data_IF_474377752016
#
_entry.id   IF_474377752016
#
_cell.length_a   1.000
_cell.length_b   1.000
_cell.length_c   1.000
_cell.angle_alpha   90.00
_cell.angle_beta   90.00
_cell.angle_gamma   90.00
#
_symmetry.space_group_name_H-M   'P 1'
#
loop_
_entity.id
_entity.type
_entity.pdbx_description
1 polymer ?
#
# COMPACT_ATOMS: atom_id res chain seq x y z
N UNK A 1 -24.06 14.00 32.51
CA UNK A 1 -23.27 12.81 32.17
C UNK A 1 -22.71 13.29 30.69
N UNK A 2 -20.60 13.79 30.98
CA UNK A 2 -20.41 13.90 29.79
C UNK A 2 -20.39 12.58 28.88
N UNK A 3 -21.00 13.20 27.31
CA UNK A 3 -20.94 11.75 26.37
C UNK A 3 -19.48 11.66 26.50
N UNK A 4 -19.27 10.39 26.68
CA UNK A 4 -17.55 10.39 26.58
C UNK A 4 -17.54 9.11 25.78
N UNK A 5 -18.51 9.44 23.73
CA UNK A 5 -18.35 9.17 23.02
C UNK A 5 -16.99 9.08 21.99
N UNK A 6 -16.12 7.83 21.48
CA UNK A 6 -15.32 8.17 20.77
C UNK A 6 -15.14 8.88 19.97
N UNK A 7 -14.01 8.92 19.22
CA UNK A 7 -14.06 10.00 17.53
C UNK A 7 -14.83 8.88 16.97
N UNK A 8 -14.69 7.85 16.64
CA UNK A 8 -15.57 6.75 16.07
C UNK A 8 -16.33 6.43 15.97
N UNK A 9 -17.29 6.87 17.31
CA UNK A 9 -18.59 6.59 17.35
C UNK A 9 -19.32 7.64 17.00
N UNK A 10 -18.59 8.85 17.30
CA UNK A 10 -18.86 10.46 16.91
C UNK A 10 -19.11 10.48 15.44
N UNK A 11 -18.10 10.06 14.43
CA UNK A 11 -18.27 9.93 13.00
C UNK A 11 -19.35 8.71 12.53
N UNK A 12 -19.78 7.68 13.01
CA UNK A 12 -20.55 6.46 12.93
C UNK A 12 -22.26 7.86 13.19
N UNK A 13 -21.85 8.37 14.18
CA UNK A 13 -23.16 8.49 14.67
C UNK A 13 -24.78 7.82 14.97
N UNK A 14 -24.37 6.32 14.61
CA UNK A 14 -24.78 5.35 15.45
C UNK A 14 -25.78 4.91 14.41
N UNK A 15 -24.56 4.48 13.01
CA UNK A 15 -24.86 4.43 11.89
C UNK A 15 -24.73 2.15 12.31
N UNK A 16 -24.92 1.86 12.10
CA UNK A 16 -24.61 0.10 11.57
C UNK A 16 -23.62 -0.23 10.76
N UNK A 17 -22.56 -0.94 11.13
CA UNK A 17 -21.83 -1.58 10.32
C UNK A 17 -21.41 -2.88 10.24
N UNK A 18 -21.70 -2.76 8.47
CA UNK A 18 -21.99 -4.21 8.48
C UNK A 18 -20.27 -4.98 8.13
N UNK A 19 -19.85 -6.12 8.50
CA UNK A 19 -18.90 -6.88 8.31
C UNK A 19 -19.29 -7.61 7.02
N UNK A 20 -17.83 -7.65 5.95
CA UNK A 20 -17.83 -8.37 4.95
C UNK A 20 -16.62 -8.75 4.85
N UNK A 21 -16.29 -10.30 4.78
CA UNK A 21 -14.75 -11.17 4.07
C UNK A 21 -14.79 -10.08 2.68
N UNK A 22 -13.38 -10.54 2.32
CA UNK A 22 -12.99 -9.02 1.35
C UNK A 22 -13.03 -10.60 0.18
N UNK A 23 -13.35 -11.63 0.80
CA UNK A 23 -13.52 -12.26 -0.80
C UNK A 23 -14.68 -11.72 -1.85
N UNK A 24 -16.16 -11.72 -0.90
CA UNK A 24 -17.42 -10.48 -1.12
C UNK A 24 -17.74 -9.11 -1.92
N UNK A 25 -16.45 -8.51 -1.48
CA UNK A 25 -16.26 -7.47 -1.58
C UNK A 25 -15.08 -6.68 -2.61
N UNK A 26 -14.06 -7.53 -3.09
CA UNK A 26 -12.77 -7.34 -3.67
C UNK A 26 -12.95 -8.04 -5.08
N UNK A 27 -12.19 -7.80 -6.17
CA UNK A 27 -11.71 -8.80 -7.23
C UNK A 27 -10.03 -8.54 -7.07
N UNK A 28 -9.94 -9.72 -7.33
CA UNK A 28 -8.22 -10.10 -7.51
C UNK A 28 -7.89 -10.35 -8.74
N UNK A 29 -6.13 -10.71 -8.83
CA UNK A 29 -5.64 -10.82 -10.41
C UNK A 29 -5.75 -11.80 -10.62
N UNK A 30 -6.03 -12.75 -9.81
CA UNK A 30 -6.30 -14.20 -10.03
C UNK A 30 -6.71 -15.21 -9.13
N UNK A 31 -7.31 -15.95 -9.46
CA UNK A 31 -7.99 -17.79 -8.79
C UNK A 31 -7.00 -17.88 -7.83
N UNK A 32 -7.13 -18.14 -6.77
CA UNK A 32 -6.08 -19.07 -5.47
C UNK A 32 -6.52 -20.24 -5.29
N UNK A 33 -5.98 -21.32 -5.52
CA UNK A 33 -5.82 -22.87 -5.63
C UNK A 33 -6.43 -22.90 -4.26
N UNK A 34 -6.77 -22.17 -3.12
CA UNK A 34 -7.45 -22.78 -1.57
C UNK A 34 -8.23 -22.25 -1.36
N UNK A 35 -9.08 -21.40 -2.49
CA UNK A 35 -10.29 -20.68 -2.25
C UNK A 35 -11.23 -20.70 -3.05
N UNK A 36 -12.20 -21.14 -3.02
CA UNK A 36 -13.64 -21.88 -3.41
C UNK A 36 -14.08 -20.92 -4.77
N UNK A 37 -14.31 -21.84 -5.80
CA UNK A 37 -14.72 -20.70 -7.35
C UNK A 37 -15.95 -19.72 -7.22
N UNK A 38 -16.65 -20.21 -5.89
CA UNK A 38 -17.54 -18.93 -6.02
C UNK A 38 -17.72 -18.13 -5.21
N UNK A 39 -16.28 -17.87 -4.34
CA UNK A 39 -15.47 -17.10 -3.82
C UNK A 39 -14.72 -15.67 -4.65
N UNK A 40 -14.44 -16.47 -6.06
CA UNK A 40 -13.82 -15.54 -6.71
C UNK A 40 -14.47 -15.82 -8.25
N UNK A 41 -15.79 -15.22 -8.21
CA UNK A 41 -16.04 -15.43 -9.65
C UNK A 41 -15.46 -14.57 -11.16
N UNK A 42 -14.58 -13.46 -10.04
CA UNK A 42 -13.98 -12.63 -11.36
C UNK A 42 -12.79 -12.32 -10.89
N UNK A 43 -12.31 -12.47 -11.96
CA UNK A 43 -10.16 -12.02 -11.88
C UNK A 43 -10.05 -11.25 -12.60
N UNK A 44 -9.24 -9.88 -12.95
CA UNK A 44 -8.84 -8.82 -13.54
C UNK A 44 -7.38 -9.16 -13.73
N UNK A 45 -7.10 -10.05 -15.21
CA UNK A 45 -5.74 -10.42 -15.30
C UNK A 45 -4.73 -9.14 -15.33
N UNK A 46 -3.54 -8.88 -14.71
CA UNK A 46 -2.61 -7.98 -15.34
C UNK A 46 -1.20 -8.58 -15.98
N UNK A 47 -0.70 -7.97 -16.63
CA UNK A 47 0.79 -8.56 -17.01
C UNK A 47 1.75 -8.23 -16.01
N UNK A 48 2.47 -9.31 -15.52
CA UNK A 48 3.46 -8.99 -14.80
C UNK A 48 4.85 -9.56 -15.39
N UNK A 49 5.69 -8.81 -14.92
CA UNK A 49 7.22 -8.62 -15.18
C UNK A 49 7.88 -9.73 -14.07
N UNK A 50 9.12 -10.37 -14.62
CA UNK A 50 9.80 -10.65 -13.40
C UNK A 50 11.13 -9.40 -12.77
N UNK A 51 11.62 -9.81 -11.35
CA UNK A 51 12.18 -8.66 -11.31
C UNK A 51 13.50 -8.05 -11.52
N UNK A 52 13.93 -9.38 -12.91
CA UNK A 52 15.25 -9.11 -13.90
C UNK A 52 14.92 -7.84 -14.88
N UNK A 53 13.40 -8.11 -15.33
CA UNK A 53 12.63 -7.78 -16.72
C UNK A 53 12.24 -6.64 -16.27
N UNK A 54 12.08 -5.70 -14.82
CA UNK A 54 11.83 -4.61 -14.44
C UNK A 54 12.92 -3.91 -14.28
N UNK A 55 14.24 -4.43 -13.63
CA UNK A 55 14.96 -3.46 -13.62
C UNK A 55 16.09 -2.33 -14.84
N UNK A 56 16.08 -2.89 -16.04
CA UNK A 56 16.97 -2.36 -16.89
C UNK A 56 15.44 -1.10 -17.72
N UNK A 57 14.25 -0.86 -17.13
CA UNK A 57 12.60 -0.18 -17.44
C UNK A 57 13.03 0.89 -16.32
N UNK A 58 13.76 1.04 -15.49
CA UNK A 58 13.83 2.30 -14.55
C UNK A 58 14.54 3.38 -15.45
N UNK A 59 13.36 4.34 -15.31
CA UNK A 59 13.53 5.98 -15.79
C UNK A 59 13.10 6.56 -14.58
N UNK A 60 14.20 7.82 -14.65
CA UNK A 60 13.73 8.65 -13.51
C UNK A 60 12.82 10.03 -14.33
N UNK A 61 11.37 10.12 -14.21
CA UNK A 61 10.89 11.25 -14.22
C UNK A 61 9.86 10.51 -15.17
N UNK A 62 9.89 9.09 -14.94
CA UNK A 62 9.08 8.39 -15.46
C UNK A 62 7.63 8.92 -15.35
N UNK A 63 6.68 8.30 -16.16
CA UNK A 63 4.63 8.87 -15.92
C UNK A 63 4.08 6.94 -15.56
N UNK A 64 4.22 6.01 -16.12
CA UNK A 64 4.10 5.17 -15.29
C UNK A 64 4.49 4.06 -14.12
N UNK A 65 3.97 3.82 -13.08
CA UNK A 65 4.75 3.27 -11.72
C UNK A 65 4.87 2.20 -11.85
N UNK A 66 6.31 1.54 -11.47
CA UNK A 66 7.44 0.23 -11.22
C UNK A 66 6.25 -0.21 -10.27
N UNK A 67 5.54 -1.24 -10.17
CA UNK A 67 4.94 -2.00 -8.64
C UNK A 67 5.72 -3.04 -9.06
N UNK A 68 6.65 -2.59 -7.51
CA UNK A 68 7.79 -4.16 -7.23
C UNK A 68 7.02 -4.90 -5.86
N UNK A 69 8.11 -5.72 -5.43
CA UNK A 69 8.06 -6.36 -4.11
C UNK A 69 8.16 -5.93 -2.92
N UNK A 70 8.43 -4.63 -3.26
CA UNK A 70 9.15 -3.76 -2.08
C UNK A 70 8.38 -2.79 -2.53
N UNK A 71 8.22 -1.77 -1.09
CA UNK A 71 8.06 -0.02 -1.32
C UNK A 71 9.44 0.38 -2.39
N UNK A 72 8.76 1.14 -2.68
CA UNK A 72 9.48 1.83 -3.78
C UNK A 72 9.11 2.79 -4.44
N UNK A 73 9.71 4.21 -5.08
CA UNK A 73 9.99 4.97 -5.71
C UNK A 73 10.13 5.21 -6.94
N UNK A 74 9.64 4.39 -7.87
CA UNK A 74 10.42 3.72 -9.48
C UNK A 74 9.33 3.96 -10.17
N UNK A 75 10.51 4.45 -11.36
CA UNK A 75 9.07 4.54 -12.81
C UNK A 75 9.80 4.11 -14.33
N UNK A 76 8.48 4.01 -15.12
CA UNK A 76 9.17 3.89 -16.52
C UNK A 76 8.42 4.90 -17.18
N UNK A 77 8.50 4.58 -18.42
CA UNK A 77 7.68 5.40 -19.26
C UNK A 77 7.06 4.39 -20.49
N UNK A 78 6.01 5.03 -21.28
CA UNK A 78 5.01 4.61 -21.43
C UNK A 78 5.46 3.60 -23.12
N UNK A 79 6.20 4.01 -23.52
CA UNK A 79 6.76 3.71 -25.11
C UNK A 79 8.11 2.38 -24.33
N UNK A 80 8.74 2.48 -23.00
CA UNK A 80 9.22 1.02 -22.36
C UNK A 80 8.72 0.08 -22.98
N UNK A 81 7.49 0.18 -22.03
CA UNK A 81 6.22 -0.95 -21.68
C UNK A 81 5.28 -0.90 -22.51
N UNK A 82 4.84 -0.70 -23.32
CA UNK A 82 4.35 -0.59 -24.68
C UNK A 82 2.59 -1.21 -23.68
N UNK A 83 2.22 -2.17 -24.42
CA UNK A 83 1.31 -2.89 -24.33
C UNK A 83 0.54 -3.49 -23.21
N UNK A 84 1.70 -3.50 -22.14
CA UNK A 84 1.83 -4.13 -20.84
C UNK A 84 1.15 -3.11 -19.63
N UNK A 85 1.22 -2.20 -19.80
CA UNK A 85 0.44 -0.82 -19.07
C UNK A 85 -0.94 -1.32 -19.12
N UNK A 86 -0.96 -1.35 -17.28
CA UNK A 86 -2.50 -1.15 -16.68
C UNK A 86 -2.67 -0.14 -16.21
N UNK A 87 -4.14 0.34 -16.11
CA UNK A 87 -4.33 1.88 -15.49
C UNK A 87 -5.98 1.50 -14.33
N UNK A 88 -5.80 1.66 -13.07
CA UNK A 88 -6.43 1.67 -12.34
C UNK A 88 -6.32 2.42 -10.93
N UNK A 89 -6.87 2.01 -9.73
CA UNK A 89 -7.12 2.21 -8.29
C UNK A 89 -6.97 0.85 -7.57
N UNK A 90 -5.78 0.82 -7.49
CA UNK A 90 -5.54 -0.94 -6.67
C UNK A 90 -4.45 -1.07 -5.24
N UNK A 91 -4.50 -2.16 -4.96
CA UNK A 91 -3.79 -2.23 -3.37
C UNK A 91 -2.99 -3.62 -4.12
N UNK A 92 -1.93 -3.74 -3.74
CA UNK A 92 -0.73 -4.72 -4.11
C UNK A 92 -0.24 -5.13 -2.67
N UNK A 93 -0.42 -6.78 -2.57
CA UNK A 93 0.79 -7.23 -1.80
C UNK A 93 1.33 -8.32 -2.09
N UNK A 94 2.61 -8.43 -2.15
CA UNK A 94 4.00 -9.17 -2.53
C UNK A 94 3.37 -10.64 -2.74
N UNK A 95 3.46 -11.29 -3.44
CA UNK A 95 3.35 -12.79 -3.85
C UNK A 95 4.35 -13.26 -2.52
N UNK A 96 5.55 -13.09 -2.62
CA UNK A 96 6.94 -13.74 -2.11
C UNK A 96 7.36 -12.42 -1.00
N UNK A 97 8.51 -12.85 -0.06
CA UNK A 97 9.60 -11.86 0.65
C UNK A 97 8.73 -11.26 1.73
N UNK A 98 8.65 -9.72 2.37
CA UNK A 98 8.12 -9.19 3.22
C UNK A 98 6.70 -8.87 3.10
N UNK A 99 6.01 -9.02 3.78
CA UNK A 99 4.52 -8.63 3.93
C UNK A 99 4.35 -6.60 3.81
N UNK A 100 3.69 -5.82 3.13
CA UNK A 100 3.51 -4.97 2.60
C UNK A 100 2.26 -4.76 1.93
N UNK A 101 1.76 -3.45 2.10
CA UNK A 101 0.66 -3.50 1.45
C UNK A 101 1.00 -2.19 0.56
N UNK A 102 0.55 -1.84 -0.33
CA UNK A 102 0.38 -0.92 -1.44
C UNK A 102 -0.23 -0.27 -2.04
N UNK A 103 -0.87 0.85 -2.09
CA UNK A 103 -1.94 1.61 -3.02
C UNK A 103 -1.22 2.35 -4.10
N UNK A 104 -2.11 2.11 -4.88
CA UNK A 104 -1.69 2.83 -6.37
C UNK A 104 -3.15 3.20 -7.12
N UNK A 105 -3.17 4.30 -7.65
CA UNK A 105 -4.02 4.95 -8.89
C UNK A 105 -3.06 5.96 -9.38
N UNK A 106 -3.38 4.94 -11.12
CA UNK A 106 -2.89 5.62 -11.80
C UNK A 106 -2.35 4.46 -13.18
N UNK A 107 -1.39 4.91 -13.91
CA UNK A 107 -0.97 3.79 -15.27
C UNK A 107 0.19 3.13 -14.26
N UNK A 108 0.09 1.79 -14.34
CA UNK A 108 1.34 0.75 -13.67
C UNK A 108 1.64 -0.20 -14.32
N UNK A 109 2.79 -0.98 -14.27
CA UNK A 109 3.12 -2.08 -14.17
C UNK A 109 3.70 -3.07 -12.95
N UNK A 110 3.49 -4.24 -13.14
CA UNK A 110 3.73 -4.70 -11.64
C UNK A 110 4.81 -5.61 -11.78
N UNK A 111 5.38 -5.93 -10.59
CA UNK A 111 6.22 -7.64 -10.68
C UNK A 111 4.86 -8.61 -9.99
N UNK A 112 5.48 -9.83 -9.24
CA UNK A 112 4.34 -11.08 -8.71
C UNK A 112 3.83 -10.07 -7.68
N UNK A 113 3.48 -9.46 -7.64
CA UNK A 113 2.19 -8.69 -6.53
C UNK A 113 0.69 -9.59 -6.87
N UNK A 114 -0.08 -9.61 -5.72
CA UNK A 114 -1.54 -10.15 -5.38
C UNK A 114 -1.92 -8.90 -5.63
N UNK A 115 -3.22 -8.52 -6.67
CA UNK A 115 -3.53 -6.80 -7.05
C UNK A 115 -4.89 -6.80 -6.65
N UNK A 116 -5.64 -6.22 -5.74
CA UNK A 116 -7.20 -6.67 -5.76
C UNK A 116 -7.55 -5.15 -5.57
N UNK A 117 -9.05 -5.01 -6.11
CA UNK A 117 -10.03 -3.40 -6.40
C UNK A 117 -11.23 -4.25 -5.37
N UNK A 118 -12.01 -2.75 -5.19
CA UNK A 118 -13.36 -2.85 -5.11
C UNK A 118 -13.92 -3.60 -6.07
N UNK A 119 -15.13 -4.29 -5.86
CA UNK A 119 -15.88 -4.58 -6.81
C UNK A 119 -16.99 -3.63 -6.79
N UNK A 120 -17.12 -3.04 -5.92
CA UNK A 120 -17.94 -1.80 -6.39
C UNK A 120 -17.58 -0.50 -5.21
N UNK A 121 -17.37 0.48 -5.58
CA UNK A 121 -16.48 1.77 -5.33
C UNK A 121 -17.82 2.74 -4.61
N UNK A 122 -18.92 2.45 -4.82
CA UNK A 122 -20.38 2.80 -4.44
C UNK A 122 -20.14 2.42 -2.84
N UNK A 123 -19.88 0.97 -2.85
CA UNK A 123 -19.70 -0.08 -1.63
C UNK A 123 -18.98 0.50 -0.58
N UNK A 124 -17.63 0.15 -1.26
CA UNK A 124 -16.19 0.07 -0.76
C UNK A 124 -15.03 0.81 -1.92
N UNK A 125 -14.70 1.70 -0.85
CA UNK A 125 -13.62 2.71 -1.44
C UNK A 125 -12.56 2.20 -1.19
N UNK A 126 -11.60 2.20 -2.44
CA UNK A 126 -10.18 1.10 -3.05
C UNK A 126 -9.17 1.91 -1.29
N UNK A 127 -9.32 3.22 -1.39
CA UNK A 127 -7.66 3.59 -0.17
C UNK A 127 -8.56 3.55 1.18
N UNK A 128 -9.78 3.24 1.29
CA UNK A 128 -10.32 2.93 2.78
C UNK A 128 -10.12 1.23 2.67
N UNK A 129 -9.81 0.74 1.64
CA UNK A 129 -9.74 -0.85 1.78
C UNK A 129 -8.18 -0.88 2.35
N UNK A 130 -7.39 0.29 1.86
CA UNK A 130 -5.51 0.37 1.65
C UNK A 130 -5.81 0.53 3.30
N UNK A 131 -6.33 1.54 3.69
CA UNK A 131 -5.62 1.66 5.34
C UNK A 131 -6.61 0.77 6.31
N UNK A 132 -7.81 0.17 6.05
CA UNK A 132 -8.25 -1.35 6.28
C UNK A 132 -7.26 -2.26 6.44
N UNK A 133 -6.49 -2.60 5.39
CA UNK A 133 -4.93 -3.50 5.19
C UNK A 133 -4.23 -3.24 5.86
N UNK A 134 -3.69 -1.83 5.47
CA UNK A 134 -2.84 -1.68 5.97
C UNK A 134 -2.81 -1.83 7.95
N UNK A 135 -3.88 -1.32 8.62
CA UNK A 135 -4.09 -1.61 9.73
C UNK A 135 -3.89 -2.91 10.19
N UNK A 136 -3.81 -3.95 9.43
CA UNK A 136 -4.11 -5.32 9.43
C UNK A 136 -2.60 -6.12 9.30
N UNK A 137 -1.46 -5.06 9.30
CA UNK A 137 -0.26 -5.66 8.85
C UNK A 137 0.35 -7.00 9.42
N UNK A 138 0.26 -7.01 10.52
CA UNK A 138 0.92 -7.59 11.87
C UNK A 138 -0.30 -9.01 11.18
N UNK A 139 -1.51 -9.34 10.93
CA UNK A 139 -2.49 -10.09 10.76
C UNK A 139 -1.79 -10.83 9.81
N UNK A 140 -1.78 -10.26 8.84
CA UNK A 140 -1.89 -10.42 7.09
C UNK A 140 0.05 -11.32 7.42
N UNK A 141 1.10 -9.85 8.19
CA UNK A 141 2.30 -10.79 8.59
C UNK A 141 1.95 -12.85 8.65
N UNK A 142 1.33 -12.82 9.34
CA UNK A 142 1.28 -13.76 10.13
C UNK A 142 0.55 -15.23 9.29
N UNK A 143 -0.19 -14.91 8.02
CA UNK A 143 -0.55 -15.62 7.10
C UNK A 143 0.86 -16.31 6.15
N UNK A 144 1.74 -15.40 6.24
CA UNK A 144 3.03 -15.54 5.31
C UNK A 144 3.64 -17.08 5.62
N UNK A 145 3.76 -18.17 4.93
CA UNK A 145 4.37 -19.18 5.48
C UNK A 145 5.69 -19.65 4.31
N UNK A 146 6.73 -20.63 4.68
CA UNK A 146 7.40 -21.00 3.50
C UNK A 146 9.00 -21.01 4.71
N UNK A 147 10.05 -22.04 4.16
CA UNK A 147 11.00 -22.22 4.53
C UNK A 147 12.22 -21.28 3.99
N UNK A 148 11.54 -21.11 2.91
CA UNK A 148 12.39 -19.89 1.82
C UNK A 148 12.01 -18.68 1.83
N UNK A 149 11.88 -18.52 1.08
CA UNK A 149 10.65 -17.08 0.55
C UNK A 149 9.47 -17.32 0.88
N UNK A 150 9.23 -16.86 1.90
CA UNK A 150 7.58 -17.01 2.80
C UNK A 150 6.48 -16.34 1.66
N UNK A 151 5.41 -16.85 1.67
CA UNK A 151 4.40 -16.54 0.66
C UNK A 151 3.26 -16.00 1.52
N UNK A 152 2.41 -15.59 1.00
CA UNK A 152 0.83 -15.16 1.98
C UNK A 152 0.08 -16.21 1.25
N UNK A 153 -0.85 -16.61 2.55
CA UNK A 153 -2.03 -17.76 2.70
C UNK A 153 -3.27 -16.44 2.39
N UNK A 154 -3.63 -16.30 1.09
CA UNK A 154 -4.69 -15.86 0.37
C UNK A 154 -5.85 -16.69 0.77
N UNK A 155 -6.19 -17.48 1.16
CA UNK A 155 -7.05 -18.13 1.95
C UNK A 155 -7.90 -17.34 2.59
N UNK A 156 -6.87 -17.28 3.96
CA UNK A 156 -7.08 -16.22 5.42
C UNK A 156 -6.93 -14.93 5.01
N UNK A 157 -6.20 -14.21 3.71
CA UNK A 157 -6.02 -12.76 3.56
C UNK A 157 -7.97 -12.47 3.02
N UNK A 158 -8.74 -13.50 1.99
CA UNK A 158 -9.72 -13.09 1.42
C UNK A 158 -10.82 -13.34 2.29
N UNK A 159 -10.61 -14.29 3.20
CA UNK A 159 -11.77 -14.58 5.04
C UNK A 159 -11.46 -13.25 5.90
N UNK A 160 -10.79 -12.73 5.94
CA UNK A 160 -10.60 -11.44 6.93
C UNK A 160 -11.66 -10.70 6.67
N UNK A 161 -12.32 -10.13 7.84
CA UNK A 161 -13.66 -9.57 7.76
C UNK A 161 -12.74 -7.74 7.74
N UNK A 162 -13.99 -6.91 6.84
CA UNK A 162 -13.85 -5.70 7.03
C UNK A 162 -15.10 -5.13 7.09
N UNK A 163 -14.84 -3.73 8.30
CA UNK A 163 -16.20 -3.10 8.34
C UNK A 163 -16.37 -2.57 7.17
N UNK A 164 -18.01 -2.40 7.22
CA UNK A 164 -18.57 -1.37 5.70
C UNK A 164 -19.39 -0.38 6.07
N UNK A 165 -18.77 0.99 7.18
CA UNK A 165 -19.56 2.10 7.03
C UNK A 165 -19.83 2.65 5.76
N UNK A 166 -21.07 3.29 6.18
CA UNK A 166 -21.29 4.60 4.93
C UNK A 166 -20.15 5.18 4.03
N UNK A 167 -20.05 5.65 2.57
CA UNK A 167 -19.10 6.03 1.72
C UNK A 167 -18.77 7.07 2.58
N UNK A 168 -19.98 8.33 3.23
CA UNK A 168 -19.20 9.37 4.10
C UNK A 168 -18.27 9.60 4.86
N UNK A 169 -18.64 7.66 5.76
CA UNK A 169 -17.73 7.58 6.95
C UNK A 169 -16.34 7.18 6.15
N UNK A 170 -16.17 6.29 4.95
CA UNK A 170 -14.48 6.00 4.26
C UNK A 170 -14.26 7.29 4.06
N UNK A 171 -14.88 7.90 3.36
CA UNK A 171 -13.81 9.20 3.21
C UNK A 171 -13.44 10.00 3.86
N UNK A 172 -14.06 10.60 5.22
CA UNK A 172 -14.08 11.45 6.06
C UNK A 172 -12.29 10.63 6.62
N UNK A 173 -12.42 9.28 6.99
CA UNK A 173 -11.21 8.11 7.39
C UNK A 173 -10.60 8.05 6.48
N UNK A 174 -10.45 8.19 5.62
CA UNK A 174 -9.44 8.47 4.40
C UNK A 174 -8.71 9.65 4.44
N UNK A 175 -9.42 10.71 4.47
CA UNK A 175 -9.64 12.09 4.67
C UNK A 175 -8.19 12.50 5.09
N UNK A 176 -8.30 11.83 7.04
CA UNK A 176 -8.08 12.09 7.51
C UNK A 176 -6.48 11.50 7.93
N UNK A 177 -6.51 10.19 7.25
CA UNK A 177 -5.34 9.45 7.38
C UNK A 177 -4.33 9.73 6.44
N UNK A 178 -4.84 10.47 5.13
CA UNK A 178 -3.91 11.05 4.18
C UNK A 178 -3.36 11.81 4.89
N UNK A 179 -3.72 13.38 5.47
CA UNK A 179 -3.57 14.19 6.24
C UNK A 179 -2.17 13.96 7.04
N UNK A 180 -2.55 13.02 8.17
CA UNK A 180 -1.77 12.53 8.89
C UNK A 180 -0.52 11.92 8.30
N UNK A 181 -0.76 10.86 6.96
CA UNK A 181 0.35 10.51 6.54
C UNK A 181 1.63 11.63 6.19
N UNK A 182 0.67 12.23 5.12
CA UNK A 182 0.95 13.76 4.55
C UNK A 182 2.35 14.32 5.57
N UNK A 183 1.46 14.90 6.64
CA UNK A 183 2.03 15.61 7.98
C UNK A 183 3.34 14.19 8.63
N UNK A 184 3.04 13.42 8.77
CA UNK A 184 4.06 12.48 8.89
C UNK A 184 5.35 12.29 7.97
N UNK A 185 5.16 12.48 6.93
CA UNK A 185 6.13 12.77 5.95
C UNK A 185 7.26 13.22 5.87
N UNK A 186 6.25 15.31 6.14
CA UNK A 186 6.76 16.33 6.05
C UNK A 186 8.02 16.15 7.09
N UNK A 187 7.66 15.70 8.38
CA UNK A 187 8.23 15.80 9.74
C UNK A 187 10.01 14.81 9.53
N UNK A 188 9.50 13.96 8.92
CA UNK A 188 10.31 12.81 8.63
C UNK A 188 11.72 13.32 7.77
N UNK A 189 10.89 14.30 6.38
CA UNK A 189 12.17 14.76 5.65
C UNK A 189 12.72 16.09 6.12
N UNK A 190 11.82 16.44 7.22
CA UNK A 190 12.39 18.00 7.87
C UNK A 190 13.61 17.47 8.71
N UNK A 191 13.53 16.28 9.56
CA UNK A 191 14.20 15.47 10.97
C UNK A 191 15.18 15.13 9.39
N UNK A 192 14.97 14.67 8.47
CA UNK A 192 16.27 14.16 7.58
C UNK A 192 17.18 15.40 7.52
N UNK A 193 16.83 16.37 7.15
CA UNK A 193 17.08 17.93 6.74
C UNK A 193 18.45 18.68 7.92
N UNK A 194 17.57 18.17 9.36
CA UNK A 194 18.49 18.32 10.43
C UNK A 194 19.16 17.29 11.02
N UNK A 195 18.94 16.34 10.54
CA UNK A 195 20.27 15.65 10.72
C UNK A 195 21.83 15.71 9.98
N UNK A 196 21.49 16.13 8.59
CA UNK A 196 22.40 16.46 7.77
C UNK A 196 22.80 18.13 8.17
N UNK A 197 22.28 18.50 8.96
CA UNK A 197 22.71 20.30 9.18
C UNK A 197 23.59 19.92 10.49
N UNK A 198 23.07 19.13 11.32
CA UNK A 198 24.21 18.70 12.66
C UNK A 198 25.17 17.87 12.57
N UNK A 199 25.35 17.31 11.18
CA UNK A 199 26.43 16.45 11.43
C UNK A 199 27.39 17.34 10.61
N UNK A 200 26.96 18.24 9.56
CA UNK A 200 27.75 19.59 8.73
C UNK A 200 28.50 20.30 9.87
N UNK A 201 27.58 20.64 11.02
CA UNK A 201 28.01 21.67 11.52
C UNK A 201 29.01 20.96 12.55
N UNK A 202 28.81 19.60 13.15
CA UNK A 202 29.41 18.89 14.11
C UNK A 202 30.77 18.98 13.29
N UNK A 203 31.05 18.53 12.45
CA UNK A 203 32.38 18.14 11.73
C UNK A 203 33.37 19.96 11.17
N UNK A 204 32.64 20.82 10.80
CA UNK A 204 33.03 21.82 10.44
C UNK A 204 33.24 22.74 11.76
N UNK A 205 32.79 22.25 13.11
CA UNK A 205 32.88 23.16 14.31
C UNK A 205 33.80 22.28 15.07
N UNK A 206 34.14 20.90 14.96
CA UNK A 206 35.09 20.45 15.69
C UNK A 206 36.59 19.85 14.43
N UNK A 207 36.45 20.23 13.51
CA UNK A 207 37.55 20.05 12.64
C UNK A 207 39.11 21.79 13.03
N UNK A 208 39.60 21.15 13.84
CA UNK A 208 40.82 22.15 14.01
C UNK A 208 42.55 22.13 12.88
N UNK A 209 41.92 21.68 12.20
CA UNK A 209 43.00 21.39 10.95
C UNK A 209 43.51 22.36 10.10
N UNK A 210 42.28 23.66 10.32
CA UNK A 210 43.04 24.48 9.71
C UNK A 210 43.83 25.74 10.82
N UNK A 211 44.08 25.32 12.43
CA UNK A 211 44.74 26.13 13.09
C UNK A 211 45.82 25.76 13.07
N UNK A 212 46.52 24.59 12.68
CA UNK A 212 48.24 23.82 12.98
C UNK A 212 48.45 24.54 11.54
N UNK A 213 48.28 25.53 10.96
CA UNK A 213 48.48 25.94 10.39
C UNK A 213 49.13 27.67 10.41
N UNK A 214 48.67 28.27 11.69
CA UNK A 214 49.16 29.32 12.15
C UNK A 214 50.69 29.02 13.16
#
# INVERSE_FOLDING_TARGET
>A
MKNNRTFLEKLLDGAEVEWKPLWSITTWDKRFNAVEKEKQPKVIKYHYYLASELKPLIVDGGNVKLLTTNESDIWTTEELVQNNISEGEIIAIPWGGNPIVQYYKGKFVTADNRIATSNNTKILDNKFLYYFLLSKLDVISSFYRGSGIKHPSMYHVLEMLIPIPSLSVQTEIVRILDALTALTSELTSELTLRRKQYEYYREKLLSFDSLERL
#
